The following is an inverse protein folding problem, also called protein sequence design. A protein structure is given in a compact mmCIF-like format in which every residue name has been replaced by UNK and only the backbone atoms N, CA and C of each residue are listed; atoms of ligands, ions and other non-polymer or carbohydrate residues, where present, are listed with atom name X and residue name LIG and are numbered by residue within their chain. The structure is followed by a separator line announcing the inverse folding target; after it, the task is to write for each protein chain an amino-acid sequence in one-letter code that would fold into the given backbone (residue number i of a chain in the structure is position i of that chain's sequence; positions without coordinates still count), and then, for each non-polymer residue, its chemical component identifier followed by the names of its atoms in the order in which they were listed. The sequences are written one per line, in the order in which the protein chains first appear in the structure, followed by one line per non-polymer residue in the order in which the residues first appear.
data_IF_427696590169
#
_entry.id   IF_427696590169
#
_cell.length_a   1.000
_cell.length_b   1.000
_cell.length_c   1.000
_cell.angle_alpha   90.00
_cell.angle_beta   90.00
_cell.angle_gamma   90.00
#
_symmetry.space_group_name_H-M   'P 1'
#
loop_
_entity.id
_entity.type
_entity.pdbx_description
1 polymer ?
#
# COMPACT_ATOMS: atom_id res chain seq x y z
N UNK A 1 18.63 15.61 81.77
CA UNK A 1 19.30 15.55 80.54
C UNK A 1 18.58 15.43 79.45
N UNK A 2 18.00 16.76 79.22
CA UNK A 2 16.62 17.04 77.99
C UNK A 2 17.06 18.27 77.48
N UNK A 3 17.38 18.31 76.11
CA UNK A 3 17.45 19.20 75.18
C UNK A 3 17.63 18.97 73.84
N UNK A 4 17.07 17.98 73.09
CA UNK A 4 17.25 17.46 71.83
C UNK A 4 15.68 17.03 71.09
N UNK A 5 14.74 17.44 71.61
CA UNK A 5 13.22 16.78 71.20
C UNK A 5 13.01 18.08 70.42
N UNK A 6 13.00 19.26 70.35
CA UNK A 6 12.38 20.42 69.96
C UNK A 6 12.51 20.80 68.32
N UNK A 7 13.97 20.27 67.87
CA UNK A 7 14.53 20.44 66.73
C UNK A 7 13.65 19.74 65.54
N UNK A 8 13.21 18.45 65.97
CA UNK A 8 12.19 17.22 64.98
C UNK A 8 11.12 17.61 64.66
N UNK A 9 10.07 18.90 64.98
CA UNK A 9 9.17 19.16 64.82
C UNK A 9 8.77 19.94 64.07
N UNK A 10 9.67 21.18 63.46
CA UNK A 10 10.06 22.15 62.84
C UNK A 10 10.17 21.38 60.70
N UNK A 11 11.25 20.54 61.60
CA UNK A 11 11.79 19.80 59.92
C UNK A 11 10.83 18.89 59.74
N UNK A 12 9.79 18.56 60.20
CA UNK A 12 8.22 17.43 60.09
C UNK A 12 7.78 18.13 58.75
N UNK A 13 7.36 19.51 58.82
CA UNK A 13 5.81 20.26 58.17
C UNK A 13 7.20 20.36 56.47
N UNK A 14 8.71 20.76 56.87
CA UNK A 14 8.81 21.13 55.68
C UNK A 14 9.70 19.47 54.95
N UNK A 15 9.55 18.30 55.22
CA UNK A 15 9.89 17.33 54.51
C UNK A 15 8.69 16.90 53.48
N UNK A 16 7.09 17.10 53.85
CA UNK A 16 6.15 17.01 53.02
C UNK A 16 6.09 17.55 51.93
N UNK A 17 6.80 18.94 51.86
CA UNK A 17 6.39 20.27 51.02
C UNK A 17 7.86 19.42 50.16
N UNK A 18 8.64 19.18 50.63
CA UNK A 18 10.01 18.71 49.63
C UNK A 18 9.45 17.30 48.85
N UNK A 19 8.81 16.55 49.70
CA UNK A 19 8.71 15.33 48.64
C UNK A 19 7.27 15.32 47.95
N UNK A 20 6.66 16.58 47.78
CA UNK A 20 5.39 16.66 47.20
C UNK A 20 6.26 17.56 45.65
N UNK A 21 7.26 18.44 46.13
CA UNK A 21 7.91 19.11 44.91
C UNK A 21 8.43 18.02 44.22
N UNK A 22 9.26 17.61 44.79
CA UNK A 22 10.06 16.13 44.04
C UNK A 22 8.89 15.68 43.18
N UNK A 23 8.15 14.52 43.57
CA UNK A 23 6.97 13.51 43.49
C UNK A 23 6.12 14.68 41.69
N UNK A 24 6.27 16.16 42.01
CA UNK A 24 5.45 16.93 40.95
C UNK A 24 6.47 16.98 39.91
N UNK A 25 8.01 17.09 40.28
CA UNK A 25 9.10 17.33 39.56
C UNK A 25 9.30 15.77 38.21
N UNK A 26 9.15 14.76 39.18
CA UNK A 26 9.45 13.82 38.37
C UNK A 26 8.13 13.49 37.73
N UNK A 27 6.99 13.53 38.06
CA UNK A 27 5.88 13.93 37.24
C UNK A 27 5.24 13.89 35.45
N UNK A 28 6.59 15.49 35.78
CA UNK A 28 6.56 16.52 34.75
C UNK A 28 7.42 15.78 33.91
N UNK A 29 8.50 14.88 34.41
CA UNK A 29 9.71 14.25 33.64
C UNK A 29 8.89 13.38 33.09
N UNK A 30 8.27 12.61 33.41
CA UNK A 30 8.02 11.44 33.33
C UNK A 30 6.78 11.58 31.81
N UNK A 31 5.64 12.53 31.90
CA UNK A 31 5.16 13.16 31.06
C UNK A 31 5.77 13.88 29.63
N UNK A 32 6.68 14.45 30.15
CA UNK A 32 7.76 14.83 29.11
C UNK A 32 8.17 13.52 28.20
N UNK A 33 8.71 11.98 28.04
CA UNK A 33 8.96 11.69 27.81
C UNK A 33 8.20 10.87 27.52
N UNK A 34 6.82 10.87 27.73
CA UNK A 34 5.51 10.04 26.51
C UNK A 34 5.13 10.62 25.73
N UNK A 35 5.44 12.24 25.85
CA UNK A 35 4.72 12.76 24.57
C UNK A 35 5.82 12.32 23.59
N UNK A 36 7.22 12.14 23.42
CA UNK A 36 7.88 11.62 22.20
C UNK A 36 7.31 9.88 21.36
N UNK A 37 7.21 9.40 22.66
CA UNK A 37 7.01 7.81 22.51
C UNK A 37 5.81 7.58 21.66
N UNK A 38 4.58 8.81 21.78
CA UNK A 38 3.26 8.61 20.86
C UNK A 38 3.22 9.33 19.71
N UNK A 39 4.49 9.86 19.14
CA UNK A 39 4.50 10.42 18.22
C UNK A 39 5.41 9.89 17.11
N UNK A 40 6.36 8.62 17.70
CA UNK A 40 7.41 7.72 17.03
C UNK A 40 6.25 6.53 16.48
N UNK A 41 5.49 5.94 17.76
CA UNK A 41 4.73 5.10 17.62
C UNK A 41 3.70 5.59 15.91
N UNK A 42 2.61 6.56 16.28
CA UNK A 42 2.24 6.71 15.00
C UNK A 42 3.16 6.93 13.68
N UNK A 43 4.14 7.31 13.61
CA UNK A 43 4.97 7.80 12.30
C UNK A 43 5.65 6.40 11.91
N UNK A 44 5.62 5.20 12.89
CA UNK A 44 5.97 3.99 13.14
C UNK A 44 4.66 3.11 11.93
N UNK A 45 3.47 3.52 12.89
CA UNK A 45 2.10 3.14 12.53
C UNK A 45 1.69 3.46 11.02
N UNK A 46 2.01 4.55 10.16
CA UNK A 46 2.01 4.97 9.17
C UNK A 46 2.98 4.34 8.12
N UNK A 47 3.99 4.33 8.73
CA UNK A 47 5.27 3.42 7.78
C UNK A 47 4.87 2.45 7.29
N UNK A 48 4.79 1.73 8.49
CA UNK A 48 4.06 0.02 8.57
C UNK A 48 2.74 0.01 7.37
N UNK A 49 1.64 0.88 7.79
CA UNK A 49 0.38 0.44 6.47
C UNK A 49 0.65 1.01 5.84
N UNK A 50 1.43 2.08 4.83
CA UNK A 50 2.37 2.43 3.56
C UNK A 50 2.70 1.31 2.77
N UNK A 51 3.75 0.58 3.74
CA UNK A 51 4.61 -0.44 3.36
C UNK A 51 3.59 -1.31 3.00
N UNK A 52 2.82 -2.02 4.20
CA UNK A 52 1.58 -3.00 3.76
C UNK A 52 0.88 -2.70 2.57
N UNK A 53 0.19 -1.64 2.26
CA UNK A 53 -0.33 -1.30 1.03
C UNK A 53 0.01 -1.53 -0.30
N UNK A 54 1.92 -1.18 -0.43
CA UNK A 54 1.98 -1.17 -1.53
C UNK A 54 2.77 -3.03 -1.42
N UNK A 55 2.73 -3.74 -0.35
CA UNK A 55 2.73 -5.08 -0.49
C UNK A 55 1.08 -5.76 -1.46
N UNK A 56 0.53 -5.07 -0.80
CA UNK A 56 -0.93 -5.65 -1.51
C UNK A 56 -1.13 -5.46 -2.76
N UNK A 57 -0.79 -4.02 -3.32
CA UNK A 57 -0.57 -3.49 -4.53
C UNK A 57 -0.01 -4.84 -5.15
N UNK A 58 1.63 -5.14 -4.83
CA UNK A 58 2.62 -6.15 -6.08
C UNK A 58 1.75 -7.29 -5.63
N UNK A 59 0.84 -7.40 -4.83
CA UNK A 59 0.22 -9.28 -4.51
C UNK A 59 -0.65 -9.29 -6.26
N UNK A 60 -1.56 -7.66 -6.02
CA UNK A 60 -2.58 -7.55 -6.65
C UNK A 60 -1.91 -7.23 -8.33
N UNK A 61 -0.89 -6.82 -8.71
CA UNK A 61 0.36 -7.23 -9.61
C UNK A 61 0.54 -8.26 -10.10
N UNK A 62 0.58 -9.44 -9.26
CA UNK A 62 1.29 -10.74 -9.21
C UNK A 62 0.16 -11.33 -9.96
N UNK A 63 -1.25 -11.19 -9.26
CA UNK A 63 -2.28 -12.03 -9.88
C UNK A 63 -2.55 -11.20 -11.22
N UNK A 64 -2.84 -10.36 -11.86
CA UNK A 64 -2.78 -9.61 -13.06
C UNK A 64 -1.75 -10.15 -14.19
N UNK A 65 -0.22 -10.35 -13.78
CA UNK A 65 0.43 -10.99 -14.38
C UNK A 65 0.13 -12.11 -14.63
N UNK A 66 -0.56 -13.12 -13.65
CA UNK A 66 -0.48 -14.44 -14.04
C UNK A 66 -1.50 -14.49 -15.03
N UNK A 67 -2.39 -14.29 -14.67
CA UNK A 67 -3.87 -13.77 -15.91
C UNK A 67 -3.05 -14.12 -16.81
N UNK A 68 -2.33 -13.31 -17.70
CA UNK A 68 -1.68 -13.12 -18.79
C UNK A 68 -1.30 -14.05 -18.84
N UNK A 69 -0.53 -15.27 -18.50
CA UNK A 69 0.08 -16.38 -18.68
C UNK A 69 -0.63 -17.34 -19.66
N UNK A 70 -1.95 -16.86 -20.09
CA UNK A 70 -2.63 -18.05 -21.09
C UNK A 70 -2.19 -18.02 -22.56
N UNK A 71 -1.99 -19.22 -22.82
CA UNK A 71 -1.76 -19.06 -24.19
C UNK A 71 -2.64 -18.13 -25.46
N UNK A 72 -3.80 -17.43 -24.84
CA UNK A 72 -4.62 -16.69 -25.97
C UNK A 72 -4.06 -15.48 -25.84
N UNK A 73 -3.31 -14.87 -24.84
CA UNK A 73 -3.33 -13.60 -24.48
C UNK A 73 -1.85 -13.28 -25.27
N UNK A 74 -1.33 -14.29 -26.53
CA UNK A 74 0.14 -14.19 -27.22
C UNK A 74 -0.39 -14.00 -28.47
N UNK A 75 -1.93 -14.18 -28.96
CA UNK A 75 -2.43 -14.52 -30.44
C UNK A 75 -3.85 -13.45 -30.25
N UNK A 76 -4.25 -12.77 -29.21
CA UNK A 76 -5.58 -12.03 -29.22
C UNK A 76 -5.45 -10.92 -27.82
N UNK A 77 -5.92 -10.11 -28.29
CA UNK A 77 -6.07 -8.41 -27.37
C UNK A 77 -7.22 -8.93 -26.72
N UNK A 78 -8.29 -9.54 -26.86
CA UNK A 78 -9.32 -9.86 -26.08
C UNK A 78 -8.94 -11.07 -25.30
N UNK A 79 -8.07 -11.87 -25.00
CA UNK A 79 -7.74 -13.03 -24.01
C UNK A 79 -8.12 -12.89 -22.97
N UNK A 80 -8.60 -11.83 -22.06
CA UNK A 80 -8.97 -11.67 -21.04
C UNK A 80 -10.61 -11.30 -21.25
N UNK A 81 -11.59 -12.07 -20.28
CA UNK A 81 -13.06 -11.47 -20.13
C UNK A 81 -12.92 -10.10 -18.27
N UNK A 82 -14.55 -9.46 -18.85
CA UNK A 82 -14.49 -8.52 -18.20
C UNK A 82 -14.74 -8.51 -16.48
N UNK A 83 -14.42 -10.49 -16.33
CA UNK A 83 -14.41 -11.04 -15.21
C UNK A 83 -12.94 -11.06 -14.63
N UNK A 84 -11.62 -11.24 -15.45
CA UNK A 84 -10.58 -11.35 -14.61
C UNK A 84 -10.13 -10.08 -14.85
N UNK A 85 -10.50 -8.83 -15.15
CA UNK A 85 -9.64 -7.52 -15.11
C UNK A 85 -9.52 -7.32 -16.27
N UNK A 86 -10.74 -6.19 -16.74
CA UNK A 86 -10.88 -4.69 -17.66
C UNK A 86 -9.74 -5.35 -18.73
N UNK A 87 -11.11 -6.00 -20.15
CA UNK A 87 -10.46 -5.49 -21.22
C UNK A 87 -11.92 -4.38 -21.63
N UNK A 88 -11.76 -3.06 -21.49
CA UNK A 88 -12.44 -2.35 -21.94
C UNK A 88 -12.18 -1.33 -23.18
N UNK A 89 -10.78 -2.10 -23.53
CA UNK A 89 -10.45 -0.70 -24.74
C UNK A 89 -11.21 -2.04 -25.88
N UNK A 90 -12.00 -1.25 -26.76
CA UNK A 90 -12.05 -1.41 -28.39
C UNK A 90 -11.24 -1.85 -29.08
N UNK A 91 -9.82 -1.75 -28.57
CA UNK A 91 -8.93 -2.24 -29.21
C UNK A 91 -7.54 -2.48 -28.33
N UNK A 92 -6.05 -2.25 -28.78
CA UNK A 92 -4.93 -1.73 -27.70
C UNK A 92 -4.84 -0.54 -27.78
N UNK A 93 -4.56 -0.24 -26.43
CA UNK A 93 -4.40 1.57 -26.18
C UNK A 93 -3.17 1.82 -26.25
N UNK A 94 -3.11 3.16 -26.91
CA UNK A 94 -1.38 3.49 -27.07
C UNK A 94 -0.81 3.91 -26.06
N UNK A 95 -1.40 4.10 -24.59
CA UNK A 95 -0.35 4.10 -23.66
C UNK A 95 -1.00 3.61 -22.11
N UNK A 96 -0.20 3.42 -21.38
CA UNK A 96 -0.84 2.51 -19.79
C UNK A 96 -1.88 3.44 -18.97
N UNK A 97 -2.48 2.95 -18.55
CA UNK A 97 -3.04 4.15 -17.60
C UNK A 97 -2.32 4.56 -16.41
N UNK A 98 -2.48 5.84 -16.56
CA UNK A 98 -1.51 6.71 -15.59
C UNK A 98 -2.45 7.07 -14.58
N UNK A 99 -3.78 7.26 -14.58
CA UNK A 99 -4.46 7.79 -13.08
C UNK A 99 -5.23 6.79 -12.98
N UNK A 100 -5.47 6.09 -11.58
CA UNK A 100 -6.53 4.90 -11.42
C UNK A 100 -7.79 5.44 -11.29
N UNK A 101 -8.26 5.53 -12.61
CA UNK A 101 -10.01 5.73 -12.45
C UNK A 101 -10.68 3.74 -13.24
N UNK A 102 -11.64 3.84 -12.18
CA UNK A 102 -12.23 2.86 -13.43
C UNK A 102 -13.08 3.77 -13.57
N UNK A 103 -13.51 3.70 -14.88
CA UNK A 103 -14.20 4.25 -15.74
C UNK A 103 -15.46 3.36 -15.29
N UNK A 104 -16.99 4.36 -15.74
CA UNK A 104 -18.31 3.25 -15.48
C UNK A 104 -17.91 2.42 -16.80
N UNK A 105 -18.62 1.28 -16.00
CA UNK A 105 -18.72 0.16 -16.76
C UNK A 105 -17.57 -1.17 -16.65
N UNK A 106 -16.53 -0.54 -16.18
CA UNK A 106 -14.79 -1.14 -15.90
C UNK A 106 -15.37 -1.69 -14.17
N UNK A 107 -15.46 -3.17 -14.13
CA UNK A 107 -15.30 -3.49 -12.82
C UNK A 107 -13.90 -4.46 -12.84
N UNK A 108 -12.76 -3.27 -12.14
CA UNK A 108 -11.49 -3.90 -11.54
C UNK A 108 -11.77 -5.57 -10.51
N UNK A 109 -10.26 -5.80 -11.11
CA UNK A 109 -10.24 -7.31 -10.06
C UNK A 109 -10.71 -7.13 -8.84
N UNK A 110 -11.05 -7.22 -7.60
CA UNK A 110 -10.71 -7.28 -6.62
C UNK A 110 -9.92 -8.59 -6.03
N UNK A 111 -8.84 -8.44 -5.42
CA UNK A 111 -7.62 -9.51 -5.06
C UNK A 111 -7.85 -9.93 -3.38
N UNK A 112 -7.46 -10.79 -3.23
CA UNK A 112 -7.86 -10.79 -1.36
C UNK A 112 -6.93 -9.78 -1.03
N UNK A 113 -7.16 -9.13 0.11
CA UNK A 113 -6.30 -8.11 1.08
C UNK A 113 -6.57 -6.60 0.43
N UNK A 114 -7.78 -6.31 0.09
CA UNK A 114 -7.74 -5.20 -1.14
C UNK A 114 -7.36 -4.21 -2.01
N UNK A 115 -6.52 -5.37 -2.70
CA UNK A 115 -5.99 -5.33 -3.78
C UNK A 115 -6.96 -5.35 -5.10
N UNK A 116 -6.62 -4.40 -6.18
CA UNK A 116 -7.77 -4.38 -6.96
C UNK A 116 -6.85 -4.47 -8.47
N UNK A 117 -7.13 -4.79 -9.67
CA UNK A 117 -5.71 -5.02 -10.72
C UNK A 117 -6.43 -4.46 -11.86
N UNK A 118 -6.07 -4.21 -13.29
CA UNK A 118 -6.83 -3.92 -14.43
C UNK A 118 -5.62 -4.52 -15.60
N UNK A 119 -5.57 -4.69 -16.50
CA UNK A 119 -4.99 -5.33 -17.53
C UNK A 119 -5.29 -4.76 -18.70
N UNK A 120 -4.56 -3.53 -19.44
CA UNK A 120 -4.93 -3.30 -20.59
C UNK A 120 -3.78 -3.75 -21.61
N UNK A 121 -4.30 -3.84 -23.22
CA UNK A 121 -3.64 -4.31 -24.42
C UNK A 121 -2.81 -2.67 -24.42
N UNK A 122 -1.56 -3.16 -24.74
CA UNK A 122 -1.04 -1.94 -25.46
C UNK A 122 -0.62 -1.99 -26.83
N UNK A 123 -0.78 -3.03 -27.50
CA UNK A 123 -1.03 -3.24 -28.83
C UNK A 123 -0.25 -4.64 -29.16
N UNK A 124 0.48 -5.06 -30.47
CA UNK A 124 1.59 -5.86 -31.24
C UNK A 124 3.12 -5.03 -31.25
N UNK A 125 4.06 -5.84 -31.06
CA UNK A 125 4.84 -5.52 -31.70
C UNK A 125 5.93 -6.69 -32.45
N UNK A 126 6.40 -6.83 -33.38
CA UNK A 126 7.36 -7.92 -34.03
C UNK A 126 8.67 -8.06 -32.91
N UNK A 127 9.07 -9.00 -32.27
CA UNK A 127 10.01 -9.60 -31.65
C UNK A 127 10.94 -9.88 -32.82
N UNK A 128 11.76 -9.98 -33.16
CA UNK A 128 13.17 -9.85 -33.91
C UNK A 128 14.37 -10.47 -32.88
N UNK A 129 14.58 -11.66 -32.39
CA UNK A 129 15.52 -12.18 -31.80
C UNK A 129 16.51 -12.82 -32.79
N UNK A 130 18.02 -12.92 -32.45
CA UNK A 130 18.78 -13.69 -33.16
C UNK A 130 18.72 -15.22 -33.53
N UNK A 131 17.44 -15.55 -32.29
CA UNK A 131 17.20 -17.24 -32.06
C UNK A 131 15.89 -17.44 -32.13
N UNK A 132 14.76 -16.27 -32.59
CA UNK A 132 13.81 -16.45 -32.59
C UNK A 132 12.76 -16.03 -33.84
N UNK A 133 12.14 -16.51 -34.34
CA UNK A 133 11.68 -16.54 -36.15
C UNK A 133 10.81 -15.23 -35.54
N UNK A 134 10.55 -14.77 -36.55
CA UNK A 134 9.90 -12.84 -36.71
C UNK A 134 8.49 -13.30 -36.44
N UNK A 135 7.84 -13.13 -34.85
CA UNK A 135 6.22 -13.24 -34.56
C UNK A 135 6.19 -12.50 -33.84
N UNK A 136 5.19 -12.03 -34.23
CA UNK A 136 4.08 -10.83 -33.31
C UNK A 136 3.96 -10.79 -31.86
N UNK A 137 4.31 -10.13 -31.28
CA UNK A 137 4.03 -10.47 -29.66
C UNK A 137 3.26 -9.25 -29.48
N UNK A 138 2.51 -9.43 -28.30
CA UNK A 138 1.20 -8.58 -27.06
C UNK A 138 2.32 -7.92 -26.17
N UNK A 139 1.98 -6.18 -25.90
CA UNK A 139 2.28 -5.94 -25.02
C UNK A 139 1.28 -5.54 -23.77
N UNK A 140 1.31 -5.45 -23.04
CA UNK A 140 0.37 -5.56 -21.84
C UNK A 140 0.91 -4.62 -20.99
N UNK A 141 -0.12 -3.87 -20.53
CA UNK A 141 0.29 -3.29 -19.04
C UNK A 141 -0.82 -3.58 -18.29
N UNK A 142 -0.14 -4.02 -16.68
CA UNK A 142 -1.06 -4.53 -15.29
C UNK A 142 -0.67 -3.36 -14.80
N UNK A 143 -1.78 -2.50 -14.25
CA UNK A 143 -1.68 -2.00 -13.54
C UNK A 143 -2.80 -2.51 -11.81
N UNK A 144 -2.01 -2.53 -10.58
CA UNK A 144 -2.69 -2.45 -9.78
C UNK A 144 -2.99 -1.49 -8.69
N UNK A 145 -3.54 -1.13 -7.76
CA UNK A 145 -4.10 -0.43 -6.48
C UNK A 145 -4.76 -0.82 -5.31
N UNK A 146 -3.96 -0.60 -4.44
CA UNK A 146 -4.29 -1.21 -3.21
C UNK A 146 -4.72 -0.24 -2.06
N UNK A 147 -5.58 0.03 -1.00
CA UNK A 147 -5.96 0.32 0.33
C UNK A 147 -5.67 0.32 1.09
N UNK A 148 -5.72 1.24 2.21
CA UNK A 148 -5.15 1.00 3.44
C UNK A 148 -6.21 0.01 4.09
N UNK A 149 -5.79 -0.55 5.32
CA UNK A 149 -6.97 -1.44 6.10
C UNK A 149 -8.05 -1.00 6.42
N UNK A 150 -8.28 0.26 6.47
CA UNK A 150 -9.94 1.03 6.62
C UNK A 150 -10.57 0.82 5.87
N UNK A 151 -10.26 1.05 4.83
CA UNK A 151 -10.74 1.57 3.15
C UNK A 151 -10.56 0.28 2.55
N UNK A 152 -10.79 -1.14 2.64
CA UNK A 152 -10.54 -2.20 2.09
C UNK A 152 -11.69 -2.64 1.43
N UNK A 153 -12.73 -2.11 2.29
CA UNK A 153 -14.11 -2.93 2.10
C UNK A 153 -15.08 -1.40 1.21
N UNK A 154 -14.85 -0.34 0.97
CA UNK A 154 -15.52 0.58 0.67
C UNK A 154 -15.36 0.76 -1.07
N UNK A 155 -16.43 0.15 -1.87
CA UNK A 155 -16.10 0.47 -2.99
C UNK A 155 -16.19 1.33 -3.95
N UNK A 156 -15.99 2.60 -2.60
CA UNK A 156 -15.92 4.16 -3.51
C UNK A 156 -14.71 4.50 -3.03
N UNK A 157 -13.78 5.10 -4.32
CA UNK A 157 -12.32 4.87 -3.68
C UNK A 157 -11.93 6.23 -4.18
N UNK A 158 -11.17 7.44 -3.33
CA UNK A 158 -10.87 8.18 -4.09
C UNK A 158 -9.84 7.98 -4.73
N UNK A 159 -9.69 8.53 -5.72
CA UNK A 159 -8.44 8.21 -7.16
C UNK A 159 -7.43 8.53 -6.31
N UNK A 160 -6.94 9.75 -5.32
CA UNK A 160 -5.64 9.69 -4.65
C UNK A 160 -5.87 9.21 -3.39
N UNK A 161 -6.45 8.01 -2.62
CA UNK A 161 -6.07 7.54 -1.68
C UNK A 161 -5.48 6.00 -1.87
N UNK A 162 -4.18 5.47 -1.46
CA UNK A 162 -3.75 4.26 -1.79
C UNK A 162 -2.29 4.05 -2.48
N UNK A 163 -2.30 3.05 -2.97
CA UNK A 163 -0.44 2.76 -3.26
C UNK A 163 -1.02 2.18 -4.79
N UNK A 164 -0.49 2.52 -5.94
CA UNK A 164 -0.07 2.39 -7.10
C UNK A 164 0.75 2.14 -7.73
N UNK A 165 0.62 0.57 -8.08
CA UNK A 165 2.01 0.33 -8.87
C UNK A 165 1.13 -0.94 -10.48
N UNK A 166 2.55 -0.30 -11.42
CA UNK A 166 2.45 -0.38 -12.36
C UNK A 166 3.46 -1.68 -13.57
N UNK A 167 3.18 -2.48 -13.98
CA UNK A 167 4.15 -3.34 -14.53
C UNK A 167 4.02 -3.26 -16.06
N UNK A 168 4.64 -3.61 -17.14
CA UNK A 168 4.45 -4.16 -18.56
C UNK A 168 5.09 -5.28 -19.18
N UNK A 169 4.07 -6.23 -19.40
CA UNK A 169 4.15 -7.64 -19.80
C UNK A 169 4.45 -7.73 -21.35
N UNK A 170 5.51 -8.58 -21.52
CA UNK A 170 5.48 -9.19 -23.16
C UNK A 170 4.98 -10.48 -23.35
N UNK A 171 4.17 -10.88 -23.97
CA UNK A 171 3.70 -12.03 -24.23
C UNK A 171 4.04 -12.37 -25.84
N UNK A 172 4.74 -13.57 -26.23
CA UNK A 172 4.77 -13.82 -27.25
C UNK A 172 4.42 -15.12 -27.16
N UNK A 173 3.91 -15.76 -28.80
CA UNK A 173 3.40 -17.12 -28.99
C UNK A 173 4.65 -17.99 -28.98
N UNK A 174 4.30 -19.09 -28.40
CA UNK A 174 5.88 -20.08 -28.33
C UNK A 174 5.11 -20.89 -29.90
N UNK A 175 6.18 -21.08 -30.54
CA UNK A 175 6.22 -22.01 -31.80
C UNK A 175 6.21 -22.91 -31.81
#
# INVERSE_FOLDING_TARGET
MQNRQTQLRAARGFTMAVTLIMLLVVTLLVMGSMRGVVVGERAAGDYRERSQTIQRAEQALRQGELALRQPSCATAWNCLTNAQGLNESSGPASNPITAWSVASGTTAVAVANAGRYVVQPLGTFTASGRILPLTSCYRWAVTAKAYSSLNASAGTLDANEGAVVQSQVIVCPVS
#
